data_IF_971504303995
#
_entry.id   IF_971504303995
#
_cell.length_a   1.000
_cell.length_b   1.000
_cell.length_c   1.000
_cell.angle_alpha   90.00
_cell.angle_beta   90.00
_cell.angle_gamma   90.00
#
_symmetry.space_group_name_H-M   'P 1'
#
loop_
_entity.id
_entity.type
_entity.pdbx_description
1 polymer ?
#
# COMPACT_ATOMS: atom_id res chain seq x y z
N UNK A 1 -32.16 -51.37 -0.95
CA UNK A 1 -30.75 -50.76 -1.35
C UNK A 1 -31.12 -49.60 -1.50
N UNK A 2 -30.51 -49.10 -0.11
CA UNK A 2 -29.31 -48.27 0.13
C UNK A 2 -28.64 -46.74 -0.17
N UNK A 3 -28.45 -45.93 0.76
CA UNK A 3 -28.10 -44.29 0.84
C UNK A 3 -28.67 -43.36 -0.07
N UNK A 4 -29.05 -41.84 0.58
CA UNK A 4 -28.01 -41.43 1.18
C UNK A 4 -29.31 -40.85 2.47
N UNK A 5 -27.88 -40.17 3.41
CA UNK A 5 -27.97 -39.64 4.31
C UNK A 5 -27.52 -38.20 4.51
N UNK A 6 -28.24 -36.84 4.10
CA UNK A 6 -27.33 -35.99 4.17
C UNK A 6 -27.36 -35.48 5.67
N UNK A 7 -25.58 -35.36 5.92
CA UNK A 7 -25.49 -35.09 7.25
C UNK A 7 -24.98 -33.37 7.14
N UNK A 8 -26.28 -32.47 7.82
CA UNK A 8 -26.13 -30.93 8.13
C UNK A 8 -25.02 -30.97 9.00
N UNK A 9 -23.67 -30.69 8.94
CA UNK A 9 -23.00 -29.83 10.22
C UNK A 9 -23.03 -28.49 10.19
N UNK A 10 -24.15 -28.53 11.36
CA UNK A 10 -23.83 -27.26 11.92
C UNK A 10 -23.19 -26.55 12.68
N UNK A 11 -22.95 -25.18 12.21
CA UNK A 11 -21.73 -24.07 13.17
C UNK A 11 -21.67 -24.41 14.67
N UNK A 12 -20.43 -24.41 14.69
CA UNK A 12 -20.89 -24.21 16.23
C UNK A 12 -19.30 -23.11 16.62
N UNK A 13 -20.19 -22.05 16.91
CA UNK A 13 -19.83 -20.89 17.24
C UNK A 13 -19.31 -21.06 18.73
N UNK A 14 -17.68 -20.59 18.84
CA UNK A 14 -17.41 -20.20 20.19
C UNK A 14 -17.33 -19.11 20.80
N UNK A 15 -18.03 -18.56 21.50
CA UNK A 15 -18.20 -17.45 21.94
C UNK A 15 -17.09 -17.53 23.34
N UNK A 16 -16.16 -16.37 23.08
CA UNK A 16 -14.55 -16.46 24.54
C UNK A 16 -15.36 -14.83 24.66
N UNK A 17 -16.33 -14.91 26.29
CA UNK A 17 -16.09 -13.80 26.59
C UNK A 17 -14.57 -13.73 27.28
N UNK A 18 -13.73 -12.83 27.32
CA UNK A 18 -13.04 -11.99 28.62
C UNK A 18 -13.35 -10.65 29.08
N UNK A 19 -12.81 -10.72 30.31
CA UNK A 19 -13.21 -9.55 31.28
C UNK A 19 -12.01 -8.43 31.27
N UNK A 20 -12.61 -7.45 31.32
CA UNK A 20 -11.96 -5.78 31.92
C UNK A 20 -11.27 -5.84 33.34
N UNK A 21 -10.23 -5.42 33.19
CA UNK A 21 -9.26 -5.06 34.08
C UNK A 21 -8.42 -4.06 34.34
N UNK A 22 -8.96 -2.67 35.49
CA UNK A 22 -9.10 -1.58 35.43
C UNK A 22 -8.00 -1.22 36.14
N UNK A 23 -7.03 -0.61 36.48
CA UNK A 23 -5.71 0.10 37.36
C UNK A 23 -5.79 1.06 37.13
N UNK A 24 -5.42 2.04 37.97
CA UNK A 24 -5.14 3.61 38.39
C UNK A 24 -3.85 3.76 37.51
N UNK A 25 -3.62 5.52 37.30
CA UNK A 25 -3.06 6.15 36.88
C UNK A 25 -1.57 6.41 38.27
N UNK A 26 -1.03 7.35 37.89
CA UNK A 26 0.04 8.25 38.49
C UNK A 26 0.59 9.71 38.23
N UNK A 27 0.66 10.68 38.48
CA UNK A 27 0.73 12.35 37.98
C UNK A 27 2.53 12.13 38.01
N UNK A 28 2.65 13.51 37.40
CA UNK A 28 3.63 14.74 37.29
C UNK A 28 5.00 14.38 36.28
N UNK A 29 5.34 15.27 35.90
CA UNK A 29 5.58 16.71 36.45
C UNK A 29 6.26 17.81 34.98
N UNK A 30 6.01 19.06 35.43
CA UNK A 30 6.74 19.72 34.22
C UNK A 30 8.16 20.17 33.92
N UNK A 31 8.49 20.60 32.69
CA UNK A 31 9.53 21.27 32.31
C UNK A 31 9.29 22.15 31.04
N UNK A 32 8.48 23.36 31.05
CA UNK A 32 9.41 24.49 30.23
C UNK A 32 10.69 25.06 30.19
N UNK A 33 11.59 25.97 29.08
CA UNK A 33 12.72 26.17 29.24
C UNK A 33 13.21 25.67 28.10
N UNK A 34 13.93 26.62 26.88
CA UNK A 34 13.61 28.21 26.50
C UNK A 34 14.05 28.57 25.07
N UNK A 35 13.32 29.18 24.82
CA UNK A 35 13.99 30.19 23.38
C UNK A 35 15.09 30.31 23.11
N UNK A 36 15.75 30.25 21.99
CA UNK A 36 16.67 31.60 21.35
C UNK A 36 17.50 30.31 20.11
N UNK A 37 17.69 31.25 18.46
CA UNK A 37 17.21 32.20 18.37
C UNK A 37 17.78 32.11 16.67
N UNK A 38 17.42 33.31 16.11
CA UNK A 38 17.72 32.87 14.69
C UNK A 38 19.19 33.25 14.47
N UNK A 39 20.00 33.03 13.17
CA UNK A 39 21.00 34.23 12.71
C UNK A 39 20.58 33.50 11.14
N UNK A 40 20.08 34.09 10.01
CA UNK A 40 20.64 34.33 8.63
C UNK A 40 21.97 34.47 8.72
N UNK A 41 22.55 33.75 7.57
CA UNK A 41 24.14 34.09 6.76
C UNK A 41 23.65 33.51 5.46
N UNK A 42 23.42 34.89 4.47
CA UNK A 42 23.25 34.22 3.37
C UNK A 42 24.73 34.29 2.87
N UNK A 43 24.77 33.91 1.00
CA UNK A 43 25.91 34.17 0.62
C UNK A 43 26.88 32.73 -0.11
N UNK A 44 27.20 32.42 -0.66
CA UNK A 44 26.34 33.09 -2.55
C UNK A 44 27.31 31.95 -3.47
N UNK A 45 26.48 31.34 -4.68
CA UNK A 45 27.13 30.79 -5.68
C UNK A 45 27.93 29.71 -5.75
N UNK A 46 27.77 28.13 -6.54
CA UNK A 46 28.20 28.50 -7.70
C UNK A 46 27.55 27.16 -8.87
N UNK A 47 26.40 27.47 -9.84
CA UNK A 47 26.11 26.32 -10.56
C UNK A 47 25.34 25.03 -10.37
N UNK A 48 24.12 24.92 -10.39
CA UNK A 48 22.88 23.92 -10.98
C UNK A 48 22.72 24.41 -12.22
N UNK A 49 22.27 22.80 -12.90
CA UNK A 49 22.05 22.64 -14.05
C UNK A 49 20.90 22.02 -14.41
N UNK A 50 20.15 22.69 -15.03
CA UNK A 50 18.84 22.47 -15.80
C UNK A 50 17.71 22.01 -14.45
N UNK A 51 17.06 23.12 -14.56
CA UNK A 51 15.48 22.86 -13.72
C UNK A 51 14.49 22.01 -15.27
N UNK A 52 14.06 21.09 -14.73
CA UNK A 52 12.39 20.63 -14.82
C UNK A 52 11.39 21.59 -15.10
N UNK A 53 10.58 21.91 -15.40
CA UNK A 53 9.78 23.12 -14.94
C UNK A 53 8.81 22.56 -14.19
N UNK A 54 9.01 23.24 -12.82
CA UNK A 54 7.72 23.31 -11.97
C UNK A 54 6.61 23.59 -12.29
N UNK A 55 5.69 22.82 -13.51
CA UNK A 55 4.51 23.82 -13.33
C UNK A 55 3.52 23.69 -12.11
N UNK A 56 3.04 24.66 -11.53
CA UNK A 56 2.18 24.66 -10.39
C UNK A 56 0.89 24.95 -11.10
N UNK A 57 0.51 23.36 -10.25
CA UNK A 57 -0.77 23.02 -10.24
C UNK A 57 -0.97 22.56 -8.94
N UNK A 58 -2.15 22.60 -8.30
CA UNK A 58 -2.47 22.06 -7.14
C UNK A 58 -2.31 20.72 -7.00
N UNK A 59 -1.75 20.22 -7.28
CA UNK A 59 -1.64 18.71 -8.09
C UNK A 59 -0.18 18.08 -7.06
N UNK A 60 -0.04 18.81 -5.83
CA UNK A 60 1.31 18.11 -5.12
C UNK A 60 1.51 16.76 -4.39
N UNK A 61 0.25 16.18 -4.11
CA UNK A 61 -0.31 15.22 -3.96
C UNK A 61 -0.43 13.98 -5.06
N UNK A 62 -0.42 14.06 -6.03
CA UNK A 62 -0.61 13.25 -7.36
C UNK A 62 0.54 12.32 -7.89
N UNK A 63 0.64 11.21 -7.42
CA UNK A 63 1.30 9.91 -8.18
C UNK A 63 1.58 10.36 -9.85
N UNK A 64 2.68 10.47 -10.50
CA UNK A 64 2.53 10.88 -11.82
C UNK A 64 2.80 9.44 -12.64
N UNK A 65 2.34 9.45 -14.15
CA UNK A 65 2.80 8.39 -14.67
C UNK A 65 4.55 8.20 -14.84
N UNK A 66 4.90 6.97 -15.27
CA UNK A 66 6.32 6.51 -15.41
C UNK A 66 6.09 5.83 -16.64
N UNK A 67 7.14 5.66 -17.60
CA UNK A 67 7.14 5.16 -18.94
C UNK A 67 8.16 3.64 -19.00
N UNK A 68 8.60 4.12 -17.93
CA UNK A 68 9.65 2.73 -17.41
C UNK A 68 9.55 2.59 -15.59
N UNK A 69 10.03 1.22 -15.59
CA UNK A 69 10.17 0.44 -14.36
C UNK A 69 11.56 1.19 -14.06
N UNK A 70 11.64 2.25 -12.70
CA UNK A 70 12.58 2.60 -11.85
C UNK A 70 13.68 1.64 -11.31
N UNK A 71 12.82 0.59 -10.76
CA UNK A 71 13.23 -0.35 -9.42
C UNK A 71 14.35 -0.88 -10.30
N UNK A 72 16.09 -0.52 -9.42
CA UNK A 72 16.93 -0.88 -9.53
C UNK A 72 17.76 -2.17 -8.60
N UNK A 73 17.36 -3.21 -8.27
CA UNK A 73 17.66 -3.69 -7.35
C UNK A 73 18.07 -5.76 -7.50
N UNK A 74 19.34 -5.88 -7.55
CA UNK A 74 20.18 -6.99 -7.76
C UNK A 74 19.68 -7.63 -7.24
N UNK A 75 19.57 -7.68 -5.76
CA UNK A 75 19.49 -8.81 -4.90
C UNK A 75 19.10 -9.85 -5.24
N UNK A 76 18.82 -11.52 -4.90
CA UNK A 76 18.38 -12.55 -5.30
C UNK A 76 18.17 -13.63 -3.64
N UNK A 77 18.42 -12.55 -2.71
CA UNK A 77 17.79 -13.11 -1.53
C UNK A 77 16.08 -13.30 -1.17
N UNK A 78 15.43 -14.62 -0.79
CA UNK A 78 14.13 -14.40 -1.16
C UNK A 78 13.64 -14.04 0.58
N UNK A 79 13.92 -13.26 1.54
CA UNK A 79 13.21 -12.61 2.42
C UNK A 79 12.25 -11.76 2.57
N UNK A 80 11.72 -10.84 0.94
CA UNK A 80 10.48 -11.33 1.25
C UNK A 80 9.28 -11.69 0.81
N UNK A 81 8.07 -11.65 0.93
CA UNK A 81 7.09 -12.64 -0.02
C UNK A 81 5.57 -11.22 0.10
N UNK A 82 5.08 -11.06 -1.06
CA UNK A 82 4.06 -11.02 -1.59
C UNK A 82 2.92 -11.88 -1.02
N UNK A 83 2.15 -12.02 -0.16
CA UNK A 83 1.23 -12.79 0.35
C UNK A 83 -0.28 -12.52 -0.06
N UNK A 84 -0.95 -11.23 -0.14
CA UNK A 84 -1.80 -11.16 -0.74
C UNK A 84 -1.76 -9.93 -2.01
N UNK A 85 -2.62 -9.84 -2.95
CA UNK A 85 -2.64 -8.35 -3.43
C UNK A 85 -4.23 -9.09 -3.73
N UNK A 86 -4.87 -7.18 -3.47
CA UNK A 86 -5.89 -6.63 -4.10
C UNK A 86 -6.64 -5.79 -4.88
N UNK A 87 -7.38 -5.53 -5.51
CA UNK A 87 -7.55 -4.13 -6.22
C UNK A 87 -9.12 -4.11 -6.38
N UNK A 88 -9.88 -5.21 -5.69
CA UNK A 88 -11.47 -5.03 -5.75
C UNK A 88 -11.66 -5.92 -4.33
N UNK A 89 -12.92 -5.24 -3.69
CA UNK A 89 -13.81 -5.87 -2.07
C UNK A 89 -12.94 -5.88 -1.36
N UNK A 90 -12.29 -4.48 -1.17
CA UNK A 90 -11.81 -4.09 -0.43
C UNK A 90 -12.40 -4.22 1.22
N UNK A 91 -11.94 -4.73 2.41
CA UNK A 91 -12.98 -4.31 3.42
C UNK A 91 -11.74 -3.38 4.26
N UNK A 92 -12.44 -2.77 5.55
CA UNK A 92 -12.30 -2.12 6.81
C UNK A 92 -11.58 -2.97 7.19
N UNK A 93 -10.91 -2.90 7.62
CA UNK A 93 -9.81 -4.59 8.66
C UNK A 93 -10.15 -4.29 10.34
N UNK A 94 -11.00 -2.89 10.35
CA UNK A 94 -11.80 -2.89 11.52
C UNK A 94 -12.67 -3.11 11.95
N UNK A 95 -14.16 -2.95 10.63
CA UNK A 95 -15.89 -2.83 10.94
C UNK A 95 -15.78 -4.61 9.98
N UNK A 96 -14.93 -4.71 9.07
CA UNK A 96 -15.13 -5.89 8.17
C UNK A 96 -16.00 -5.45 7.09
N UNK A 97 -16.50 -4.33 7.05
CA UNK A 97 -17.38 -3.80 5.84
C UNK A 97 -17.20 -3.55 4.65
N UNK A 98 -17.28 -3.80 3.82
CA UNK A 98 -16.65 -2.84 2.08
C UNK A 98 -16.12 -1.58 2.25
N UNK A 99 -15.12 -1.24 1.61
CA UNK A 99 -14.09 -0.18 1.54
C UNK A 99 -14.14 -0.33 0.22
N UNK A 100 -13.67 1.15 -0.12
CA UNK A 100 -13.47 1.59 -1.69
C UNK A 100 -12.48 1.06 -2.32
N UNK A 101 -12.53 0.25 -3.64
CA UNK A 101 -11.63 -0.50 -4.10
C UNK A 101 -10.51 0.49 -4.25
N UNK A 102 -9.73 -0.15 -3.75
CA UNK A 102 -7.93 0.24 -4.05
C UNK A 102 -7.02 -0.95 -4.13
N UNK A 103 -5.66 -0.63 -4.96
CA UNK A 103 -4.69 -1.09 -4.73
C UNK A 103 -4.26 -1.66 -3.21
N UNK A 104 -4.54 -2.73 -2.70
CA UNK A 104 -4.01 -3.57 -1.44
C UNK A 104 -2.20 -4.27 -1.55
N UNK A 105 -1.28 -4.07 -1.15
CA UNK A 105 -0.56 -5.24 -0.77
C UNK A 105 -0.06 -5.81 0.37
N UNK A 106 -0.41 -6.91 0.63
CA UNK A 106 0.05 -7.42 2.06
C UNK A 106 1.95 -8.03 1.08
N UNK A 107 2.85 -7.89 2.49
CA UNK A 107 3.99 -7.67 2.58
C UNK A 107 4.41 -8.77 3.44
N UNK A 108 5.09 -10.17 3.66
CA UNK A 108 5.81 -11.06 4.68
C UNK A 108 7.13 -10.47 4.79
N UNK A 109 8.18 -10.13 5.98
CA UNK A 109 9.45 -10.39 6.02
C UNK A 109 9.63 -11.93 6.50
N UNK A 110 10.31 -12.91 5.62
CA UNK A 110 10.19 -14.34 5.72
C UNK A 110 12.18 -14.32 6.06
N UNK A 111 12.46 -13.43 6.26
CA UNK A 111 14.05 -13.13 6.64
C UNK A 111 14.43 -12.89 8.19
N UNK A 112 15.48 -13.11 8.55
CA UNK A 112 16.26 -12.47 9.97
C UNK A 112 16.31 -11.49 10.22
N UNK A 113 16.25 -10.25 9.52
CA UNK A 113 16.33 -8.80 9.31
C UNK A 113 15.33 -8.07 8.78
N UNK A 114 15.22 -7.17 10.00
CA UNK A 114 13.95 -5.89 9.41
C UNK A 114 14.03 -5.90 7.62
N UNK A 115 13.02 -5.55 7.02
CA UNK A 115 12.91 -5.04 5.66
C UNK A 115 12.75 -3.19 5.80
N UNK A 116 12.84 -2.92 5.03
CA UNK A 116 13.16 -1.15 4.89
C UNK A 116 13.52 -1.01 3.22
N UNK A 117 13.18 0.40 2.88
CA UNK A 117 13.62 0.68 1.54
C UNK A 117 12.63 0.55 0.12
N UNK A 118 11.39 0.15 0.86
CA UNK A 118 10.67 -0.59 -0.20
C UNK A 118 10.40 0.24 -1.65
N UNK A 119 10.12 -0.06 -2.51
CA UNK A 119 9.41 0.19 -3.73
C UNK A 119 8.37 -0.14 -4.68
N UNK A 120 7.49 0.22 -5.04
CA UNK A 120 6.57 -0.38 -5.96
C UNK A 120 6.28 0.07 -6.97
N UNK A 121 6.36 -0.50 -7.80
CA UNK A 121 5.68 -0.45 -9.29
C UNK A 121 4.61 -1.10 -9.43
N UNK A 122 3.85 0.22 -10.29
CA UNK A 122 2.32 -0.80 -11.11
C UNK A 122 2.13 -0.68 -12.21
N UNK A 123 1.64 -1.43 -12.99
CA UNK A 123 1.17 -1.51 -14.53
C UNK A 123 -0.21 -1.66 -14.65
N UNK A 124 -1.15 -0.86 -14.54
CA UNK A 124 -2.31 -1.20 -15.58
C UNK A 124 -2.50 -1.40 -16.96
N UNK A 125 -2.85 -2.05 -17.30
CA UNK A 125 -3.44 -2.69 -19.02
C UNK A 125 -4.80 -2.72 -18.87
N UNK A 126 -5.05 -2.31 -20.16
CA UNK A 126 -7.37 -2.09 -20.36
C UNK A 126 -6.65 -3.03 -21.87
N UNK A 127 -6.74 -4.20 -21.64
CA UNK A 127 -7.23 -5.61 -23.04
C UNK A 127 -8.02 -4.79 -24.03
N UNK A 128 -8.95 -3.94 -23.76
CA UNK A 128 -9.85 -3.76 -24.41
C UNK A 128 -9.26 -2.77 -25.07
N UNK A 129 -8.98 -1.76 -24.68
CA UNK A 129 -8.40 -0.30 -25.16
C UNK A 129 -7.12 -0.30 -26.06
N UNK A 130 -6.61 -0.94 -25.15
CA UNK A 130 -4.82 -1.36 -25.77
C UNK A 130 -4.39 -0.33 -25.03
N UNK A 131 -4.61 0.30 -24.11
CA UNK A 131 -3.69 1.21 -23.81
C UNK A 131 -2.82 0.54 -21.97
N UNK A 132 -1.76 1.03 -21.84
CA UNK A 132 -1.35 0.93 -20.52
C UNK A 132 -0.58 2.23 -19.71
N UNK A 133 -0.76 2.06 -18.34
CA UNK A 133 -0.23 2.97 -17.56
C UNK A 133 0.79 2.28 -16.47
N UNK A 134 1.65 3.44 -16.05
CA UNK A 134 2.72 2.35 -15.08
C UNK A 134 2.84 3.84 -14.13
N UNK A 135 2.88 3.48 -12.73
CA UNK A 135 3.30 4.45 -11.73
C UNK A 135 4.18 3.83 -11.00
N UNK A 136 5.73 4.83 -10.28
CA UNK A 136 6.42 4.29 -9.29
C UNK A 136 6.00 4.91 -7.86
N UNK A 137 6.41 4.48 -6.88
CA UNK A 137 5.92 4.74 -5.10
C UNK A 137 7.05 4.38 -4.57
N UNK A 138 8.37 5.21 -4.20
CA UNK A 138 9.43 4.70 -3.24
C UNK A 138 8.37 5.00 -1.91
N UNK A 139 8.39 3.80 -0.84
CA UNK A 139 8.14 3.64 0.14
C UNK A 139 8.51 4.75 1.25
N UNK A 140 8.18 5.76 2.04
CA UNK A 140 8.98 6.19 3.45
C UNK A 140 9.87 5.35 4.00
N UNK A 141 10.78 5.56 4.50
CA UNK A 141 11.79 4.85 5.51
C UNK A 141 10.72 4.49 6.52
N UNK A 142 9.58 4.70 7.34
CA UNK A 142 9.37 4.52 8.09
C UNK A 142 8.06 3.02 8.10
N UNK A 143 7.84 2.77 6.59
CA UNK A 143 7.46 1.93 6.49
C UNK A 143 8.31 0.71 6.20
N UNK A 144 8.88 0.08 7.39
CA UNK A 144 9.51 -1.45 7.71
C UNK A 144 8.42 -2.37 7.73
N UNK A 145 9.19 -3.49 7.74
CA UNK A 145 8.43 -4.96 8.56
C UNK A 145 9.94 -5.98 9.07
N UNK A 146 9.35 -5.81 10.46
CA UNK A 146 10.16 -6.75 11.52
C UNK A 146 10.50 -8.16 11.30
N UNK A 147 11.39 -8.95 11.13
CA UNK A 147 11.36 -10.58 11.12
C UNK A 147 10.05 -11.09 11.34
N UNK A 148 9.71 -12.25 10.48
CA UNK A 148 8.72 -12.77 10.66
C UNK A 148 7.27 -12.00 10.83
N UNK A 149 7.68 -10.59 10.39
CA UNK A 149 5.65 -9.83 10.19
C UNK A 149 5.52 -9.56 8.91
N UNK A 150 4.08 -9.37 9.01
CA UNK A 150 3.60 -8.55 7.87
C UNK A 150 3.05 -7.57 7.86
N UNK A 151 3.31 -6.50 6.75
CA UNK A 151 2.41 -5.34 6.69
C UNK A 151 1.82 -5.32 5.77
N UNK A 152 0.56 -4.41 5.65
CA UNK A 152 -0.44 -3.91 4.60
C UNK A 152 -0.56 -2.72 3.71
N UNK A 153 0.26 -2.81 2.65
CA UNK A 153 0.63 -0.99 1.85
C UNK A 153 -0.67 -0.85 1.11
N UNK A 154 -1.25 0.37 1.56
CA UNK A 154 -2.80 0.68 0.80
C UNK A 154 -2.50 1.47 -0.30
N UNK A 155 -3.33 2.05 -1.81
CA UNK A 155 -2.72 2.93 -2.46
C UNK A 155 -4.03 3.50 -2.78
N UNK A 156 -3.87 4.65 -2.17
CA UNK A 156 -5.35 5.27 -2.16
C UNK A 156 -5.35 6.88 -1.76
N UNK A 157 -6.16 7.74 -1.39
CA UNK A 157 -6.53 9.55 -1.59
C UNK A 157 -6.59 9.36 0.18
N UNK A 158 -6.64 8.23 1.00
CA UNK A 158 -6.63 8.75 2.46
C UNK A 158 -5.75 9.26 3.52
N UNK A 159 -4.10 9.13 3.64
CA UNK A 159 -3.33 9.99 3.65
C UNK A 159 -3.05 9.08 5.38
N UNK A 160 -3.59 7.90 5.62
CA UNK A 160 -3.66 7.12 6.33
C UNK A 160 -2.26 6.77 6.99
N UNK A 161 -2.27 5.92 8.16
CA UNK A 161 -0.47 5.13 8.35
C UNK A 161 -0.62 4.25 7.47
N UNK A 162 0.11 3.96 6.65
CA UNK A 162 0.29 2.72 5.48
C UNK A 162 -0.53 2.51 4.00
N UNK A 163 -1.14 4.21 3.86
CA UNK A 163 -1.80 4.66 2.65
C UNK A 163 -1.08 5.62 2.31
N UNK A 164 -1.06 5.34 0.72
CA UNK A 164 0.17 5.81 0.09
C UNK A 164 -0.55 6.29 -1.16
N UNK A 165 -0.24 7.65 -1.54
CA UNK A 165 -1.11 8.59 -2.88
C UNK A 165 -0.89 7.74 -4.18
N UNK A 166 -2.16 8.12 -4.83
CA UNK A 166 -2.31 7.59 -6.28
C UNK A 166 -2.52 8.71 -7.00
N UNK A 167 -2.68 8.22 -8.17
CA UNK A 167 -3.39 9.40 -9.44
C UNK A 167 -4.74 8.77 -9.49
N UNK A 168 -5.67 10.08 -9.19
CA UNK A 168 -7.04 9.60 -9.21
C UNK A 168 -7.58 9.99 -10.75
N UNK A 169 -6.93 9.94 -11.74
CA UNK A 169 -7.04 10.09 -13.39
C UNK A 169 -6.54 8.55 -13.99
N UNK A 170 -5.89 7.84 -13.02
CA UNK A 170 -5.61 6.53 -13.69
C UNK A 170 -6.40 5.41 -14.30
N UNK A 171 -5.85 4.68 -15.31
CA UNK A 171 -6.51 3.40 -16.18
C UNK A 171 -7.44 2.94 -14.76
N UNK A 172 -6.58 2.64 -13.46
CA UNK A 172 -7.10 2.14 -11.95
C UNK A 172 -8.75 2.87 -12.02
N UNK A 173 -8.45 3.89 -11.62
CA UNK A 173 -9.71 4.94 -11.15
C UNK A 173 -10.53 5.04 -12.50
N UNK A 174 -10.43 5.15 -13.46
CA UNK A 174 -11.55 5.88 -14.34
C UNK A 174 -11.67 4.95 -15.98
N UNK A 175 -11.45 3.63 -16.08
CA UNK A 175 -11.51 2.64 -16.89
C UNK A 175 -12.78 1.96 -16.45
N UNK A 176 -13.55 1.73 -17.42
CA UNK A 176 -14.66 0.33 -17.26
C UNK A 176 -14.54 -0.67 -17.58
N UNK A 177 -13.31 -0.86 -18.10
CA UNK A 177 -12.77 -2.61 -18.93
C UNK A 177 -12.43 -2.89 -17.73
N UNK A 178 -12.15 -4.58 -18.08
CA UNK A 178 -11.37 -5.09 -17.07
C UNK A 178 -10.08 -4.64 -17.26
N UNK A 179 -8.97 -4.77 -16.18
CA UNK A 179 -7.89 -4.47 -16.14
C UNK A 179 -7.03 -5.63 -16.19
N UNK A 180 -5.69 -5.52 -16.19
CA UNK A 180 -4.69 -6.95 -16.09
C UNK A 180 -3.57 -5.74 -15.51
N UNK A 181 -3.54 -6.32 -13.95
CA UNK A 181 -2.74 -5.15 -13.14
C UNK A 181 -1.33 -6.21 -13.14
N UNK A 182 -0.35 -5.75 -13.23
CA UNK A 182 1.20 -5.97 -12.83
C UNK A 182 1.63 -5.39 -11.40
N UNK A 183 2.41 -5.94 -10.80
CA UNK A 183 2.69 -5.22 -9.21
C UNK A 183 4.32 -5.78 -9.16
N UNK A 184 4.82 -5.09 -9.11
CA UNK A 184 6.48 -5.01 -9.29
C UNK A 184 6.73 -4.77 -7.15
N UNK A 185 7.56 -5.43 -6.30
CA UNK A 185 7.72 -4.72 -5.39
C UNK A 185 9.62 -5.28 -5.17
N UNK A 186 10.05 -4.23 -4.73
CA UNK A 186 11.58 -4.28 -4.00
C UNK A 186 11.74 -4.09 -2.69
N UNK A 187 12.23 -4.37 -1.97
CA UNK A 187 12.81 -4.04 -0.51
C UNK A 187 15.04 -4.50 -0.31
N UNK A 188 15.13 -3.30 0.04
CA UNK A 188 16.72 -3.61 0.60
C UNK A 188 17.12 -4.68 1.06
N UNK A 189 18.03 -5.17 -0.07
CA UNK A 189 18.53 -7.09 0.21
C UNK A 189 17.38 -7.89 0.30
N UNK A 190 16.37 -7.46 -0.14
CA UNK A 190 15.50 -8.34 -0.94
C UNK A 190 14.86 -9.39 -2.28
N UNK A 191 15.16 -10.12 -2.86
CA UNK A 191 14.81 -10.01 -4.47
C UNK A 191 13.84 -9.36 -4.26
N UNK A 192 13.70 -8.72 -5.58
CA UNK A 192 12.20 -8.06 -6.40
C UNK A 192 11.07 -9.43 -6.50
N UNK A 193 9.75 -8.53 -6.22
CA UNK A 193 8.90 -9.86 -6.59
C UNK A 193 7.99 -9.28 -7.66
N UNK A 194 7.37 -9.93 -8.19
CA UNK A 194 6.34 -9.88 -9.30
C UNK A 194 5.15 -10.55 -9.37
N UNK A 195 3.60 -9.81 -9.13
CA UNK A 195 2.63 -10.43 -9.25
C UNK A 195 1.53 -9.83 -10.63
N UNK A 196 0.83 -10.54 -10.84
CA UNK A 196 -0.37 -10.22 -11.44
C UNK A 196 -1.37 -10.73 -11.21
N UNK A 197 -2.90 -10.03 -11.63
CA UNK A 197 -4.01 -10.41 -11.04
C UNK A 197 -4.84 -9.16 -12.00
N UNK A 198 -6.05 -9.85 -12.09
CA UNK A 198 -7.33 -9.04 -12.71
C UNK A 198 -8.36 -8.18 -11.93
N UNK A 199 -8.34 -7.04 -12.60
CA UNK A 199 -9.49 -5.95 -12.30
C UNK A 199 -10.29 -6.04 -12.80
N UNK A 200 -11.61 -6.61 -12.45
CA UNK A 200 -12.60 -6.85 -13.35
C UNK A 200 -13.37 -5.45 -14.39
N UNK A 201 -14.26 -5.93 -15.28
CA UNK A 201 -14.70 -5.24 -15.92
C UNK A 201 -15.48 -4.41 -14.71
N UNK A 202 -15.84 -3.00 -14.83
CA UNK A 202 -16.49 -1.90 -14.15
C UNK A 202 -18.31 -1.86 -14.36
N UNK A 203 -18.97 -2.97 -13.96
CA UNK A 203 -20.48 -3.13 -13.91
C UNK A 203 -20.93 -1.95 -12.85
N UNK A 204 -22.30 -1.98 -12.91
CA UNK A 204 -22.96 -1.30 -11.60
C UNK A 204 -22.62 -2.36 -10.39
N UNK A 205 -21.65 -1.78 -9.52
CA UNK A 205 -20.98 -2.53 -8.03
C UNK A 205 -22.47 -2.86 -7.47
N UNK A 206 -22.68 -4.19 -6.93
CA UNK A 206 -23.81 -4.74 -6.66
C UNK A 206 -23.82 -4.23 -5.42
N UNK A 207 -24.57 -3.47 -4.35
CA UNK A 207 -24.61 -2.97 -3.55
C UNK A 207 -24.82 -4.57 -2.30
N UNK A 208 -24.52 -5.53 -2.24
CA UNK A 208 -25.28 -6.80 -2.48
C UNK A 208 -24.81 -7.47 -1.62
N UNK A 209 -23.01 -7.84 -1.78
CA UNK A 209 -22.10 -8.97 -1.30
C UNK A 209 -22.25 -8.48 -0.07
#
# INVERSE_FOLDING_TARGET
MTKHSSNSQAFRRRAVAIASIAVVGFAGAAGCSSKSDASSAASTTTTAAASGASTSGSGADQVLPVTTNPISNTSTAQTMKITSVLVENNVDPVTGKAAEDHLEITLTNTGPTELSGFEVYTTYTDPTDKISESYYTALPSTFTIAPGASRVAHFDASGATDHFPVNKFSLFATSKNALDVEVVVSANGAAVQTTTLKKDAGGAENPSE
#
